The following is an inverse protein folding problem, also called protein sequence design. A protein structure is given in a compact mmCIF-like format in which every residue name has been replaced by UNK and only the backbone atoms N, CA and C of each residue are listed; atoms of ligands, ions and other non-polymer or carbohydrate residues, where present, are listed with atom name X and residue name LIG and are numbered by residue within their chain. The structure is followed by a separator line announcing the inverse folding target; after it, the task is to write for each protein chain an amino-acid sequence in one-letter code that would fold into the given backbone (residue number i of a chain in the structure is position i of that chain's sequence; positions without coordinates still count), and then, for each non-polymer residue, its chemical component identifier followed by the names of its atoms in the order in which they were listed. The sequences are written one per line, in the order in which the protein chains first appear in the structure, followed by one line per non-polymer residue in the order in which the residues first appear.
data_IF_688149010958
#
_entry.id   IF_688149010958
#
_cell.length_a   1.000
_cell.length_b   1.000
_cell.length_c   1.000
_cell.angle_alpha   90.00
_cell.angle_beta   90.00
_cell.angle_gamma   90.00
#
_symmetry.space_group_name_H-M   'P 1'
#
loop_
_entity.id
_entity.type
_entity.pdbx_description
1 polymer ?
#
# COMPACT_ATOMS: atom_id res chain seq x y z
N UNK A 1 20.10 36.83 83.32
CA UNK A 1 18.95 36.98 82.65
C UNK A 1 19.65 37.29 81.29
N UNK A 2 19.10 36.15 80.11
CA UNK A 2 19.18 34.92 79.15
C UNK A 2 20.01 34.88 77.89
N UNK A 3 20.88 33.71 78.11
CA UNK A 3 20.88 32.63 77.35
C UNK A 3 20.55 32.65 75.84
N UNK A 4 21.73 32.47 74.92
CA UNK A 4 21.84 31.35 74.01
C UNK A 4 20.59 31.06 72.79
N UNK A 5 21.19 31.09 71.47
CA UNK A 5 21.33 29.77 70.78
C UNK A 5 22.04 29.80 69.85
N UNK A 6 22.85 28.77 69.67
CA UNK A 6 23.74 28.48 68.88
C UNK A 6 23.24 27.37 67.74
N UNK A 7 23.24 28.05 65.70
CA UNK A 7 22.74 27.42 65.11
C UNK A 7 23.84 27.00 64.07
N UNK A 8 24.41 25.40 64.57
CA UNK A 8 25.06 24.74 63.73
C UNK A 8 24.84 24.31 62.47
N UNK A 9 25.08 24.84 61.34
CA UNK A 9 24.49 24.09 59.99
C UNK A 9 25.68 22.72 60.01
N UNK A 10 25.19 21.62 60.16
CA UNK A 10 25.94 20.36 59.32
C UNK A 10 25.51 20.08 58.06
N UNK A 11 26.55 20.06 57.05
CA UNK A 11 26.62 19.66 55.71
C UNK A 11 26.40 18.19 55.59
N UNK A 12 25.14 17.66 54.83
CA UNK A 12 24.47 16.39 54.90
C UNK A 12 25.51 15.91 53.41
N UNK A 13 26.23 14.68 54.31
CA UNK A 13 27.22 13.87 53.52
C UNK A 13 26.51 13.12 52.65
N UNK A 14 26.72 13.17 51.27
CA UNK A 14 25.86 12.13 50.14
C UNK A 14 26.79 10.97 49.69
N UNK A 15 26.49 10.05 50.18
CA UNK A 15 26.93 8.71 49.83
C UNK A 15 27.67 8.73 48.04
N UNK A 16 28.57 8.03 48.03
CA UNK A 16 29.09 7.65 46.68
C UNK A 16 28.15 6.30 45.92
N UNK A 17 27.37 6.62 44.92
CA UNK A 17 26.91 5.69 44.63
C UNK A 17 27.68 5.38 43.42
N UNK A 18 28.17 4.36 43.34
CA UNK A 18 29.54 3.16 42.45
C UNK A 18 28.52 3.20 41.12
N UNK A 19 29.27 3.72 40.43
CA UNK A 19 28.59 3.29 39.19
C UNK A 19 28.78 1.73 38.12
N UNK A 20 27.52 1.78 38.17
CA UNK A 20 27.45 0.23 37.59
C UNK A 20 28.39 0.31 36.14
N UNK A 21 29.11 -0.45 36.28
CA UNK A 21 30.00 -1.09 34.90
C UNK A 21 28.89 -1.90 34.56
N UNK A 22 28.20 -1.83 33.53
CA UNK A 22 27.16 -2.43 32.56
C UNK A 22 28.68 -3.28 31.84
N UNK A 23 29.03 -4.18 32.18
CA UNK A 23 29.77 -4.86 31.16
C UNK A 23 28.57 -5.55 30.26
N UNK A 24 28.72 -4.67 29.14
CA UNK A 24 27.94 -5.44 27.95
C UNK A 24 28.94 -6.75 27.11
N UNK A 25 28.23 -7.55 27.50
CA UNK A 25 28.21 -8.77 27.06
C UNK A 25 27.76 -8.13 25.20
N UNK A 26 28.79 -8.22 23.91
CA UNK A 26 28.65 -8.03 22.64
C UNK A 26 27.36 -9.06 22.65
N UNK A 27 25.69 -8.69 22.16
CA UNK A 27 25.21 -9.33 21.91
C UNK A 27 25.33 -9.55 20.48
N UNK A 28 25.23 -11.10 20.38
CA UNK A 28 25.63 -11.96 18.95
C UNK A 28 24.60 -10.94 18.06
N UNK A 29 24.89 -10.34 16.93
CA UNK A 29 23.69 -9.81 15.85
C UNK A 29 22.60 -10.71 15.34
N UNK A 30 21.14 -10.18 15.78
CA UNK A 30 20.13 -11.17 15.36
C UNK A 30 20.46 -11.71 13.25
N UNK A 31 19.88 -12.76 13.81
CA UNK A 31 20.11 -13.59 12.28
C UNK A 31 19.41 -12.40 11.07
N UNK A 32 18.68 -12.05 11.12
CA UNK A 32 17.72 -11.31 10.31
C UNK A 32 18.80 -9.23 10.37
N UNK A 33 19.37 -9.27 10.90
CA UNK A 33 20.49 -7.78 11.25
C UNK A 33 21.32 -8.28 10.27
N UNK A 34 21.75 -9.70 10.06
CA UNK A 34 22.51 -9.74 8.96
C UNK A 34 22.75 -9.86 7.38
N UNK A 35 20.90 -9.44 6.91
CA UNK A 35 20.92 -9.54 5.46
C UNK A 35 21.36 -8.48 5.11
N UNK A 36 21.25 -8.55 3.94
CA UNK A 36 21.65 -7.20 2.88
C UNK A 36 20.17 -6.64 2.74
N UNK A 37 20.16 -5.24 2.42
CA UNK A 37 18.90 -4.42 1.80
C UNK A 37 18.53 -4.85 1.07
N UNK A 38 18.85 -6.07 0.17
CA UNK A 38 18.45 -6.45 -1.04
C UNK A 38 17.35 -7.34 -0.65
N UNK A 39 18.14 -8.09 -0.14
CA UNK A 39 17.29 -9.43 0.70
C UNK A 39 15.87 -8.96 1.75
N UNK A 40 16.38 -7.84 2.49
CA UNK A 40 15.04 -6.88 2.85
C UNK A 40 14.40 -6.23 2.19
N UNK A 41 14.44 -5.99 1.33
CA UNK A 41 13.22 -5.46 0.43
C UNK A 41 12.94 -6.23 -0.37
N UNK A 42 12.95 -7.75 -1.01
CA UNK A 42 12.68 -8.27 -1.65
C UNK A 42 11.73 -9.77 -0.65
N UNK A 43 11.93 -9.37 0.62
CA UNK A 43 10.64 -9.90 2.14
C UNK A 43 9.85 -8.82 2.09
N UNK A 44 10.26 -7.90 1.77
CA UNK A 44 9.04 -6.30 2.37
C UNK A 44 8.32 -6.36 0.79
N UNK A 45 9.03 -6.99 -0.40
CA UNK A 45 7.90 -6.64 -1.45
C UNK A 45 6.84 -8.06 -1.29
N UNK A 46 7.31 -8.80 -0.80
CA UNK A 46 5.98 -10.32 -0.82
C UNK A 46 4.88 -9.62 0.35
N UNK A 47 5.18 -8.93 0.75
CA UNK A 47 3.75 -8.35 1.93
C UNK A 47 2.91 -7.35 0.76
N UNK A 48 3.31 -6.85 -0.46
CA UNK A 48 3.00 -6.63 -1.33
C UNK A 48 2.16 -7.60 -2.43
N UNK A 49 2.27 -8.53 -2.08
CA UNK A 49 1.39 -9.66 -3.15
C UNK A 49 -0.19 -10.21 -2.76
N UNK A 50 -0.79 -9.94 -3.03
CA UNK A 50 -2.48 -10.54 -2.84
C UNK A 50 -2.10 -11.99 -2.98
N UNK A 51 -1.56 -12.83 -1.89
CA UNK A 51 -2.05 -13.89 -2.27
C UNK A 51 -3.69 -14.86 -2.09
N UNK A 52 -4.31 -13.83 -2.47
CA UNK A 52 -6.17 -13.99 -2.64
C UNK A 52 -6.15 -14.35 -3.69
N UNK A 53 -6.16 -16.01 -4.02
CA UNK A 53 -6.35 -16.56 -5.22
C UNK A 53 -7.81 -16.25 -6.08
N UNK A 54 -7.55 -16.28 -7.05
CA UNK A 54 -8.66 -15.65 -8.01
C UNK A 54 -10.03 -17.35 -7.57
N UNK A 55 -11.09 -16.98 -7.62
CA UNK A 55 -12.46 -17.44 -7.43
C UNK A 55 -12.34 -18.79 -6.11
N UNK A 56 -12.92 -17.90 -4.99
CA UNK A 56 -13.85 -18.51 -4.51
C UNK A 56 -14.89 -17.24 -3.88
N UNK A 57 -16.27 -17.45 -3.32
CA UNK A 57 -17.41 -16.69 -3.60
C UNK A 57 -17.24 -16.41 -1.57
N UNK A 58 -15.64 -16.27 -1.25
CA UNK A 58 -16.09 -15.43 0.19
C UNK A 58 -15.85 -14.19 0.18
N UNK A 59 -16.92 -13.71 1.01
CA UNK A 59 -16.93 -12.17 1.34
C UNK A 59 -15.66 -11.92 1.65
N UNK A 60 -14.80 -11.35 1.08
CA UNK A 60 -13.83 -10.34 1.95
C UNK A 60 -13.53 -10.89 3.38
N UNK A 61 -12.91 -11.48 3.98
CA UNK A 61 -12.04 -11.70 5.21
C UNK A 61 -12.73 -10.48 5.82
N UNK A 62 -13.17 -10.15 6.69
CA UNK A 62 -12.62 -8.70 7.75
C UNK A 62 -11.62 -8.50 8.54
N UNK A 63 -10.77 -9.17 8.26
CA UNK A 63 -9.74 -9.87 9.34
C UNK A 63 -7.98 -9.95 8.44
N UNK A 64 -8.57 -9.46 6.99
CA UNK A 64 -6.99 -9.31 6.23
C UNK A 64 -6.63 -8.05 6.66
N UNK A 65 -5.54 -8.25 7.23
CA UNK A 65 -4.73 -6.36 7.08
C UNK A 65 -4.05 -6.00 6.15
N UNK A 66 -4.82 -4.87 5.16
CA UNK A 66 -4.45 -4.70 3.78
C UNK A 66 -2.47 -4.63 4.24
N UNK A 67 -2.06 -4.64 2.40
CA UNK A 67 -0.72 -4.98 2.05
C UNK A 67 -0.19 -3.54 2.80
N UNK A 68 -1.13 -2.42 2.60
CA UNK A 68 -0.68 -0.77 3.20
C UNK A 68 -0.15 -0.87 4.22
N UNK A 69 -1.35 -1.67 5.61
CA UNK A 69 -1.26 -1.07 6.99
C UNK A 69 0.03 -2.33 7.20
N UNK A 70 0.19 -3.62 6.66
CA UNK A 70 1.76 -3.97 6.97
C UNK A 70 3.37 -3.78 6.67
N UNK A 71 3.06 -2.47 4.91
CA UNK A 71 4.33 -2.16 4.90
C UNK A 71 4.26 -0.96 5.92
N UNK A 72 3.35 -0.30 6.56
CA UNK A 72 3.09 0.63 7.64
C UNK A 72 3.76 -0.16 8.93
N UNK A 73 3.86 -1.12 9.32
CA UNK A 73 3.92 -1.99 10.62
C UNK A 73 5.52 -2.38 10.51
N UNK A 74 5.53 -2.61 9.48
CA UNK A 74 7.22 -3.55 9.19
C UNK A 74 8.24 -2.32 8.97
N UNK A 75 8.03 -0.95 8.75
CA UNK A 75 8.66 -0.10 8.97
C UNK A 75 8.94 0.53 10.18
N UNK A 76 7.79 0.25 11.21
CA UNK A 76 8.48 0.79 12.28
C UNK A 76 9.37 -0.30 13.58
N UNK A 77 9.72 -1.50 12.74
CA UNK A 77 10.08 -2.78 13.21
C UNK A 77 11.77 -2.36 13.72
N UNK A 78 12.33 -1.25 13.32
CA UNK A 78 13.31 -0.65 13.56
C UNK A 78 13.69 0.05 12.17
N UNK A 79 14.72 1.13 12.50
CA UNK A 79 14.95 2.10 11.79
C UNK A 79 15.90 1.51 10.36
N UNK A 80 16.68 0.59 10.01
CA UNK A 80 17.21 0.16 9.00
C UNK A 80 15.67 -0.12 8.08
N UNK A 81 15.02 -1.11 8.91
CA UNK A 81 13.52 -1.50 7.98
C UNK A 81 12.85 -0.61 7.58
N UNK A 82 12.51 0.53 8.46
CA UNK A 82 11.99 1.85 8.27
C UNK A 82 13.10 2.62 6.96
N UNK A 83 14.14 2.72 6.67
CA UNK A 83 15.06 3.03 5.58
C UNK A 83 14.71 2.85 4.28
N UNK A 84 14.87 1.23 4.58
CA UNK A 84 14.47 0.22 3.58
C UNK A 84 12.47 0.41 2.68
N UNK A 85 12.14 0.52 3.23
CA UNK A 85 11.03 0.26 3.11
C UNK A 85 10.60 1.91 2.84
N UNK A 86 10.72 2.79 3.03
CA UNK A 86 10.60 4.45 3.07
C UNK A 86 11.12 4.77 1.81
N UNK A 87 12.37 4.07 1.46
CA UNK A 87 13.18 4.31 -0.04
C UNK A 87 12.36 3.17 -1.24
N UNK A 88 11.67 1.88 -0.95
CA UNK A 88 11.60 1.18 -1.69
C UNK A 88 10.12 1.70 -2.77
N UNK A 89 10.27 2.67 -3.78
CA UNK A 89 9.38 3.47 -4.23
C UNK A 89 8.37 2.37 -5.34
N UNK A 90 8.92 1.47 -5.62
CA UNK A 90 8.46 -0.18 -6.16
C UNK A 90 7.85 0.02 -5.12
N UNK A 91 7.59 -0.67 -4.03
CA UNK A 91 6.92 -1.25 -3.13
C UNK A 91 5.86 -0.40 -2.80
N UNK A 92 5.81 1.02 -2.36
CA UNK A 92 4.40 2.10 -2.73
C UNK A 92 4.01 1.88 -4.26
N UNK A 93 4.29 1.60 -4.95
CA UNK A 93 3.77 1.62 -5.92
C UNK A 93 2.87 0.49 -6.17
N UNK A 94 3.19 -1.04 -5.57
CA UNK A 94 2.37 -1.68 -5.92
C UNK A 94 0.96 -1.87 -4.18
N UNK A 95 1.10 -0.66 -3.63
CA UNK A 95 -0.25 -0.33 -2.16
C UNK A 95 -1.42 0.49 -2.71
N UNK A 96 -1.52 0.65 -4.27
CA UNK A 96 -2.75 1.45 -4.17
C UNK A 96 -4.01 0.60 -4.45
N UNK A 97 -4.34 0.18 -3.10
CA UNK A 97 -5.64 -0.34 -2.98
C UNK A 97 -6.93 0.82 -2.63
N UNK A 98 -8.15 0.66 -3.54
CA UNK A 98 -8.82 1.61 -3.65
C UNK A 98 -9.75 1.88 -2.22
N UNK A 99 -9.60 0.20 -1.60
CA UNK A 99 -10.61 0.13 -1.05
C UNK A 99 -10.09 0.89 0.58
N UNK A 100 -8.51 0.76 0.64
CA UNK A 100 -8.15 1.01 2.10
C UNK A 100 -7.55 2.34 2.16
N UNK A 101 -6.98 3.25 0.58
CA UNK A 101 -6.85 4.50 0.61
C UNK A 101 -8.21 5.32 0.90
N UNK A 102 -8.85 5.40 1.65
CA UNK A 102 -10.22 6.64 2.05
C UNK A 102 -9.27 7.63 2.75
N UNK A 103 -8.13 8.04 2.61
CA UNK A 103 -8.20 9.04 3.32
C UNK A 103 -6.98 9.50 2.60
N UNK A 104 -7.15 11.18 2.08
CA UNK A 104 -6.09 12.01 1.40
C UNK A 104 -5.04 11.92 1.53
N UNK A 105 -4.29 11.83 2.84
CA UNK A 105 -3.02 11.83 3.35
C UNK A 105 -2.00 10.84 3.00
N UNK A 106 -2.84 9.53 2.88
CA UNK A 106 -2.50 8.28 2.66
C UNK A 106 -2.61 8.40 1.05
N UNK A 107 -3.29 8.42 0.30
CA UNK A 107 -3.44 8.84 -0.77
C UNK A 107 -2.42 9.55 -1.66
N UNK A 108 -1.99 11.12 -1.22
CA UNK A 108 -1.02 11.81 -1.33
C UNK A 108 0.37 11.08 -1.32
N UNK A 109 0.72 9.99 0.31
CA UNK A 109 1.83 9.52 0.32
C UNK A 109 2.24 8.57 -0.14
N UNK A 110 1.07 7.79 -0.47
CA UNK A 110 1.85 6.40 -1.22
C UNK A 110 2.23 6.59 -2.66
N UNK A 111 1.20 7.73 -3.48
CA UNK A 111 1.51 8.58 -4.77
C UNK A 111 3.32 8.93 -4.62
N UNK A 112 3.35 10.08 -3.36
CA UNK A 112 4.49 10.77 -3.29
C UNK A 112 5.57 9.28 -3.30
N UNK A 113 5.62 8.74 -2.49
CA UNK A 113 6.72 7.95 -2.54
C UNK A 113 6.70 6.72 -3.35
N UNK A 114 5.68 6.48 -4.28
CA UNK A 114 5.54 5.73 -5.67
C UNK A 114 6.33 6.04 -7.02
N UNK A 115 6.83 7.67 -6.47
CA UNK A 115 7.61 8.37 -7.24
C UNK A 115 6.94 8.31 -8.87
N UNK A 116 8.32 7.44 -10.06
CA UNK A 116 7.62 6.76 -11.31
C UNK A 116 7.23 5.56 -11.13
N UNK A 117 7.82 4.66 -10.21
CA UNK A 117 7.59 3.31 -10.27
C UNK A 117 6.09 2.94 -10.92
N UNK A 118 5.85 1.53 -11.50
CA UNK A 118 4.87 1.40 -11.65
C UNK A 118 3.58 0.80 -10.62
N UNK A 119 2.42 1.14 -11.11
CA UNK A 119 1.54 1.19 -10.27
C UNK A 119 0.59 -0.03 -10.12
N UNK A 120 0.45 -0.86 -8.88
CA UNK A 120 -0.49 -1.18 -9.04
C UNK A 120 -1.94 -1.08 -8.28
N UNK A 121 -2.87 -0.99 -9.47
CA UNK A 121 -4.40 -0.10 -8.88
C UNK A 121 -5.01 -1.51 -8.67
N UNK A 122 -5.48 -1.84 -7.25
CA UNK A 122 -6.35 -2.61 -6.49
C UNK A 122 -7.34 -2.83 -5.89
N UNK A 123 -8.71 -3.17 -5.80
CA UNK A 123 -9.64 -2.94 -4.59
C UNK A 123 -10.86 -2.65 -5.13
N UNK A 124 -11.93 -2.10 -4.44
CA UNK A 124 -12.98 -2.09 -4.57
C UNK A 124 -13.12 -0.71 -5.15
N UNK A 125 -14.43 0.23 -6.25
CA UNK A 125 -14.70 1.62 -5.88
C UNK A 125 -15.85 1.59 -5.02
N UNK A 126 -15.87 2.48 -4.35
CA UNK A 126 -16.90 3.19 -3.85
C UNK A 126 -17.42 4.73 -4.36
N UNK A 127 -18.53 4.91 -4.29
CA UNK A 127 -19.23 6.09 -5.40
C UNK A 127 -19.05 7.47 -4.28
N UNK A 128 -18.92 7.65 -2.92
CA UNK A 128 -18.93 9.10 -2.71
C UNK A 128 -17.40 9.12 -2.42
N UNK A 129 -16.48 8.17 -1.52
CA UNK A 129 -15.31 8.27 -1.18
C UNK A 129 -14.09 7.62 -2.12
N UNK A 130 -14.23 7.35 -2.95
CA UNK A 130 -13.18 6.94 -3.67
C UNK A 130 -12.87 7.11 -5.53
N UNK A 131 -14.19 7.22 -6.05
CA UNK A 131 -14.58 7.57 -7.06
C UNK A 131 -13.76 9.26 -7.84
N UNK A 132 -13.79 9.84 -7.02
CA UNK A 132 -12.75 11.45 -7.48
C UNK A 132 -11.21 10.57 -7.57
N UNK A 133 -11.01 10.18 -6.62
CA UNK A 133 -9.47 9.63 -6.44
C UNK A 133 -9.18 8.68 -7.36
N UNK A 134 -10.08 7.56 -7.86
CA UNK A 134 -9.84 6.97 -9.47
C UNK A 134 -9.47 7.40 -10.50
N UNK A 135 -11.04 8.42 -10.60
CA UNK A 135 -10.90 9.25 -11.96
C UNK A 135 -9.88 9.88 -12.05
N UNK A 136 -9.14 10.77 -11.41
CA UNK A 136 -8.23 11.20 -11.29
C UNK A 136 -7.06 10.27 -11.71
N UNK A 137 -6.68 9.60 -10.71
CA UNK A 137 -5.70 7.95 -11.17
C UNK A 137 -5.49 7.99 -12.05
N UNK A 138 -6.38 7.43 -12.88
CA UNK A 138 -6.88 7.11 -13.97
C UNK A 138 -5.84 7.83 -15.41
N UNK A 139 -6.84 9.42 -15.01
CA UNK A 139 -6.28 10.14 -16.28
C UNK A 139 -4.67 10.43 -15.78
N UNK A 140 -3.90 10.21 -14.45
CA UNK A 140 -3.04 11.32 -14.53
C UNK A 140 -1.75 9.86 -14.62
N UNK A 141 -1.87 8.75 -14.40
CA UNK A 141 -1.17 7.70 -13.99
C UNK A 141 -1.55 6.50 -14.91
N UNK A 142 -2.60 6.90 -15.67
CA UNK A 142 -2.55 5.31 -16.96
C UNK A 142 -1.09 5.15 -17.59
N UNK A 143 -0.67 5.39 -18.11
CA UNK A 143 0.56 4.89 -18.77
C UNK A 143 1.55 4.29 -17.60
N UNK A 144 1.70 4.34 -16.85
CA UNK A 144 2.32 3.35 -15.56
C UNK A 144 1.49 2.63 -14.58
N UNK A 145 0.48 2.25 -15.00
CA UNK A 145 -0.33 1.07 -14.24
C UNK A 145 0.24 -0.08 -15.04
N UNK A 146 0.29 -0.76 -14.22
CA UNK A 146 0.89 -2.17 -14.57
C UNK A 146 0.02 -3.76 -14.13
N UNK A 147 -0.96 -3.39 -12.97
CA UNK A 147 -1.77 -4.20 -12.65
C UNK A 147 -2.82 -3.42 -12.19
N UNK A 148 -3.99 -4.03 -13.19
CA UNK A 148 -5.29 -2.75 -12.75
C UNK A 148 -6.19 -4.17 -12.54
N UNK A 149 -6.90 -4.39 -11.32
CA UNK A 149 -7.65 -5.02 -10.56
C UNK A 149 -9.03 -4.42 -9.76
N UNK A 150 -9.66 -4.00 -10.46
CA UNK A 150 -10.86 -3.25 -9.62
C UNK A 150 -12.29 -3.66 -9.89
N UNK A 151 -12.78 -3.75 -8.84
CA UNK A 151 -14.21 -4.10 -8.82
C UNK A 151 -15.22 -3.23 -8.58
N UNK A 152 -16.18 -2.71 -8.98
CA UNK A 152 -17.52 -1.85 -8.69
C UNK A 152 -18.34 -2.64 -8.34
N UNK A 153 -18.88 -2.69 -7.08
CA UNK A 153 -19.83 -3.45 -6.20
C UNK A 153 -20.77 -2.29 -6.16
N UNK A 154 -20.81 -1.38 -6.32
CA UNK A 154 -22.15 -0.41 -6.36
C UNK A 154 -22.54 0.21 -7.65
N UNK A 155 -22.11 -0.49 -9.25
CA UNK A 155 -23.06 0.51 -10.01
C UNK A 155 -22.41 1.96 -10.34
N UNK A 156 -20.77 1.82 -9.68
CA UNK A 156 -20.50 3.57 -9.90
C UNK A 156 -19.75 3.36 -11.12
N UNK A 157 -19.96 2.73 -11.89
CA UNK A 157 -19.54 3.14 -13.29
C UNK A 157 -21.12 3.06 -14.49
N UNK A 158 -21.79 4.48 -14.00
CA UNK A 158 -22.52 4.82 -15.15
C UNK A 158 -21.51 5.19 -16.05
N UNK A 159 -21.07 4.64 -16.98
CA UNK A 159 -20.20 5.13 -18.39
C UNK A 159 -20.32 6.17 -19.10
N UNK A 160 -21.76 6.95 -18.71
CA UNK A 160 -22.23 7.99 -19.36
C UNK A 160 -21.80 9.21 -18.55
N UNK A 161 -21.56 8.91 -17.39
CA UNK A 161 -21.32 10.58 -16.68
C UNK A 161 -19.90 11.06 -17.00
N UNK A 162 -18.72 10.02 -16.33
CA UNK A 162 -17.82 10.72 -16.03
C UNK A 162 -16.86 10.20 -17.27
N UNK A 163 -17.28 10.03 -18.70
CA UNK A 163 -16.03 10.44 -19.42
C UNK A 163 -14.50 9.41 -18.81
N UNK A 164 -14.25 9.04 -17.68
CA UNK A 164 -12.72 8.50 -17.78
C UNK A 164 -12.68 7.17 -18.54
N UNK A 165 -13.95 6.44 -19.00
CA UNK A 165 -13.72 5.18 -19.78
C UNK A 165 -12.35 5.56 -21.27
N UNK A 166 -13.02 6.73 -21.47
CA UNK A 166 -12.14 7.29 -22.92
C UNK A 166 -10.32 6.87 -22.53
N UNK A 167 -9.85 6.92 -20.96
CA UNK A 167 -8.52 6.42 -20.53
C UNK A 167 -8.21 5.23 -21.13
N UNK A 168 -9.18 4.33 -21.15
CA UNK A 168 -8.86 3.20 -21.87
C UNK A 168 -8.70 2.48 -23.51
N UNK A 169 -8.64 4.28 -24.21
CA UNK A 169 -8.64 4.33 -24.97
C UNK A 169 -6.90 4.79 -25.56
N UNK A 170 -6.28 4.79 -24.40
CA UNK A 170 -5.11 5.38 -24.02
C UNK A 170 -3.62 4.72 -23.98
N UNK A 171 -2.71 4.53 -25.16
CA UNK A 171 -1.50 3.52 -24.55
C UNK A 171 -1.52 3.24 -23.23
N UNK A 172 -1.05 2.15 -23.07
CA UNK A 172 -0.86 1.25 -21.61
C UNK A 172 0.47 0.52 -21.49
N UNK A 173 1.46 1.44 -22.08
CA UNK A 173 2.61 0.94 -22.07
C UNK A 173 3.34 -0.28 -20.97
N UNK A 174 3.23 -0.38 -20.28
CA UNK A 174 3.64 -1.53 -19.04
C UNK A 174 2.12 -1.94 -18.46
N UNK A 175 0.91 -2.43 -18.91
CA UNK A 175 0.39 -2.76 -18.23
C UNK A 175 0.10 -4.49 -18.60
N UNK A 176 0.39 -5.04 -17.62
CA UNK A 176 0.18 -6.73 -17.73
C UNK A 176 -0.51 -7.59 -17.06
N UNK A 177 -1.46 -6.68 -16.26
CA UNK A 177 -2.73 -7.24 -15.73
C UNK A 177 -4.13 -6.63 -15.98
N UNK A 178 -5.32 -6.54 -16.88
CA UNK A 178 -6.15 -6.04 -16.34
C UNK A 178 -7.71 -7.04 -16.14
N UNK A 179 -8.15 -6.03 -14.55
CA UNK A 179 -9.28 -6.77 -14.73
C UNK A 179 -10.24 -5.88 -14.26
N UNK A 180 -11.44 -5.70 -14.41
CA UNK A 180 -12.82 -5.14 -14.54
C UNK A 180 -13.96 -5.84 -13.95
N UNK A 181 -14.22 -5.83 -12.73
CA UNK A 181 -15.15 -6.38 -12.42
C UNK A 181 -16.74 -5.82 -12.15
N UNK A 182 -17.50 -5.56 -12.91
CA UNK A 182 -18.56 -4.43 -12.84
C UNK A 182 -19.93 -5.61 -12.44
N UNK A 183 -20.45 -5.27 -11.22
CA UNK A 183 -21.49 -5.75 -10.56
C UNK A 183 -22.51 -5.26 -10.99
N UNK A 184 -23.25 -6.18 -11.99
CA UNK A 184 -24.76 -6.12 -12.03
C UNK A 184 -25.93 -6.61 -11.18
N UNK A 185 -26.72 -6.15 -11.47
CA UNK A 185 -27.89 -6.38 -9.81
C UNK A 185 -28.69 -7.79 -10.89
N UNK A 186 -28.55 -8.79 -9.50
CA UNK A 186 -28.96 -10.30 -10.05
C UNK A 186 -29.94 -10.48 -10.70
N UNK A 187 -31.36 -9.20 -10.14
CA UNK A 187 -32.76 -9.22 -10.50
C UNK A 187 -33.33 -9.01 -12.16
N UNK A 188 -31.94 -8.61 -12.69
CA UNK A 188 -31.82 -9.14 -14.17
C UNK A 188 -31.00 -9.76 -14.58
N UNK A 189 -32.23 -10.90 -15.81
CA UNK A 189 -31.24 -12.33 -15.69
C UNK A 189 -30.39 -12.33 -17.11
N UNK A 190 -29.39 -11.55 -16.92
CA UNK A 190 -28.31 -11.48 -17.57
C UNK A 190 -27.08 -11.19 -17.32
N UNK A 191 -26.89 -10.84 -15.93
CA UNK A 191 -25.88 -9.99 -15.14
C UNK A 191 -24.57 -10.60 -14.54
N UNK A 192 -23.69 -11.29 -15.07
CA UNK A 192 -22.33 -10.84 -14.57
C UNK A 192 -21.19 -11.12 -16.13
N UNK A 193 -21.11 -9.93 -16.18
CA UNK A 193 -19.75 -9.90 -17.14
C UNK A 193 -18.75 -9.35 -16.46
N UNK A 194 -17.91 -10.37 -15.79
CA UNK A 194 -16.36 -10.43 -15.58
C UNK A 194 -15.23 -10.35 -16.69
N UNK A 195 -14.59 -9.37 -17.22
CA UNK A 195 -14.06 -9.14 -18.55
C UNK A 195 -12.52 -9.16 -17.74
N UNK A 196 -12.02 -10.52 -18.43
CA UNK A 196 -10.83 -10.57 -18.17
C UNK A 196 -10.23 -10.81 -19.45
N UNK A 197 -9.17 -9.52 -19.26
CA UNK A 197 -8.51 -9.39 -20.49
C UNK A 197 -7.02 -9.34 -20.36
N UNK A 198 -6.28 -10.72 -20.62
CA UNK A 198 -5.07 -10.95 -20.30
C UNK A 198 -4.16 -10.15 -21.37
N UNK A 199 -3.34 -9.25 -21.27
CA UNK A 199 -2.88 -8.35 -22.60
C UNK A 199 -1.68 -9.09 -22.86
N UNK A 200 -1.26 -9.89 -23.65
CA UNK A 200 0.04 -10.59 -23.74
C UNK A 200 1.18 -9.81 -24.14
N UNK A 201 2.39 -10.36 -23.33
CA UNK A 201 3.37 -9.55 -22.68
C UNK A 201 4.20 -10.14 -24.04
N UNK A 202 4.97 -8.32 -24.38
CA UNK A 202 5.35 -8.09 -25.23
C UNK A 202 6.49 -9.13 -25.89
N UNK A 203 6.07 -9.83 -26.92
CA UNK A 203 6.63 -10.92 -27.90
C UNK A 203 5.94 -10.07 -29.17
N UNK A 204 5.36 -9.73 -30.30
CA UNK A 204 5.12 -9.06 -30.99
C UNK A 204 4.40 -7.35 -30.69
N UNK A 205 5.19 -6.65 -31.81
CA UNK A 205 4.93 -5.15 -31.40
C UNK A 205 3.61 -4.61 -32.81
N UNK A 206 2.51 -4.48 -31.57
CA UNK A 206 1.79 -3.68 -32.50
C UNK A 206 0.60 -3.07 -31.16
N UNK A 207 0.44 -1.74 -30.88
CA UNK A 207 -0.11 -1.55 -29.57
C UNK A 207 -1.51 -1.75 -29.31
N UNK A 208 -1.59 -2.63 -28.20
CA UNK A 208 -2.63 -3.46 -28.04
C UNK A 208 -3.70 -2.62 -27.33
N UNK A 209 -4.93 -2.46 -28.32
CA UNK A 209 -6.11 -1.57 -28.27
C UNK A 209 -6.76 -2.44 -27.07
N UNK A 210 -7.12 -2.37 -26.13
CA UNK A 210 -8.17 -2.67 -25.67
C UNK A 210 -9.50 -3.07 -25.89
N UNK A 211 -10.02 -3.82 -26.86
CA UNK A 211 -11.16 -3.70 -27.38
C UNK A 211 -12.02 -4.37 -26.48
N UNK A 212 -13.17 -3.82 -25.88
CA UNK A 212 -14.55 -3.98 -25.28
C UNK A 212 -15.36 -3.87 -26.32
N UNK A 213 -15.55 -5.47 -26.41
CA UNK A 213 -17.01 -6.32 -27.50
C UNK A 213 -18.47 -5.92 -26.39
N UNK A 214 -19.20 -5.18 -26.62
CA UNK A 214 -20.22 -5.62 -26.25
C UNK A 214 -20.66 -4.84 -25.04
N UNK A 215 -21.52 -3.55 -25.83
CA UNK A 215 -22.58 -2.25 -25.10
C UNK A 215 -23.73 -2.42 -26.55
#
# INVERSE_FOLDING_TARGET
EPASDIESTTPTQACPVAPISLVTARAKPSPISMLSNDILWLMFMQNTEDYSTPATDQPYSPRGVSNLVTAVWTSQVCKRWRTVILRASSLWGRLVDLSTLRSDSWRREVLLRSKQSRLWVTGSIQIDATQPFFVWLLHHHWARIQVFDVQDRLRTFDTRVLGWWAVFNRPAPVLEVFKLDVYRNPNYAWARSSFLVCVPSRSQASGGVITFSGF
#
